data_IF_923205179566
#
_entry.id   IF_923205179566
#
_cell.length_a   1.000
_cell.length_b   1.000
_cell.length_c   1.000
_cell.angle_alpha   90.00
_cell.angle_beta   90.00
_cell.angle_gamma   90.00
#
_symmetry.space_group_name_H-M   'P 1'
#
loop_
_entity.id
_entity.type
_entity.pdbx_description
1 polymer ?
#
# COMPACT_ATOMS: atom_id res chain seq x y z
N UNK A 1 -19.01 -33.49 28.29
CA UNK A 1 -17.73 -33.61 27.57
C UNK A 1 -18.63 -33.07 25.88
N UNK A 2 -19.79 -33.21 25.73
CA UNK A 2 -20.38 -32.53 24.24
C UNK A 2 -20.27 -31.16 24.42
N UNK A 3 -20.47 -30.34 25.40
CA UNK A 3 -20.76 -29.19 25.55
C UNK A 3 -19.16 -28.09 25.51
N UNK A 4 -18.50 -28.97 25.67
CA UNK A 4 -17.07 -28.58 26.12
C UNK A 4 -16.20 -28.69 24.19
N UNK A 5 -16.61 -29.14 23.58
CA UNK A 5 -15.93 -29.95 22.41
C UNK A 5 -16.69 -28.42 21.18
N UNK A 6 -18.01 -27.95 21.81
CA UNK A 6 -18.76 -27.33 20.96
C UNK A 6 -18.13 -25.31 20.97
N UNK A 7 -17.98 -25.51 22.66
CA UNK A 7 -17.09 -23.89 22.95
C UNK A 7 -15.74 -23.77 22.40
N UNK A 8 -15.30 -25.10 22.08
CA UNK A 8 -13.87 -25.16 21.68
C UNK A 8 -13.78 -24.59 20.03
N UNK A 9 -14.80 -24.90 19.14
CA UNK A 9 -14.78 -25.01 17.69
C UNK A 9 -15.49 -23.61 17.35
N UNK A 10 -16.19 -23.05 18.74
CA UNK A 10 -16.44 -21.71 18.37
C UNK A 10 -15.56 -20.33 18.55
N UNK A 11 -15.18 -20.95 19.45
CA UNK A 11 -12.88 -20.42 19.73
C UNK A 11 -12.19 -20.40 18.65
N UNK A 12 -12.17 -21.50 18.04
CA UNK A 12 -11.26 -21.82 16.76
C UNK A 12 -11.54 -20.39 15.55
N UNK A 13 -11.25 -19.61 15.46
CA UNK A 13 -11.07 -18.35 15.10
C UNK A 13 -10.69 -19.47 13.29
N UNK A 14 -11.12 -20.40 12.57
CA UNK A 14 -10.33 -20.03 11.33
C UNK A 14 -10.94 -18.89 10.40
N UNK A 15 -11.01 -17.83 10.86
CA UNK A 15 -11.29 -16.59 10.59
C UNK A 15 -9.96 -16.60 9.26
N UNK A 16 -9.61 -16.71 8.11
CA UNK A 16 -8.89 -15.97 7.03
C UNK A 16 -9.79 -15.01 6.91
N UNK A 17 -9.86 -13.73 8.14
CA UNK A 17 -9.46 -12.70 7.18
C UNK A 17 -9.14 -12.56 6.04
N UNK A 18 -9.72 -12.04 4.56
CA UNK A 18 -9.15 -11.39 3.61
C UNK A 18 -8.54 -10.08 3.97
N UNK A 19 -7.10 -10.22 3.35
CA UNK A 19 -6.31 -9.21 3.48
C UNK A 19 -7.24 -7.90 2.29
N UNK A 20 -7.67 -7.08 2.46
CA UNK A 20 -8.31 -6.28 1.49
C UNK A 20 -7.57 -5.61 1.05
N UNK A 21 -6.72 -5.25 0.24
CA UNK A 21 -5.85 -4.42 -0.01
C UNK A 21 -6.13 -2.95 -0.50
N UNK A 22 -5.95 -2.35 0.18
CA UNK A 22 -6.76 -0.90 0.52
C UNK A 22 -5.22 0.49 0.37
N UNK A 23 -6.02 1.60 -0.06
CA UNK A 23 -4.99 2.62 0.17
C UNK A 23 -5.07 3.15 1.25
N UNK A 24 -4.27 3.68 1.91
CA UNK A 24 -4.00 4.43 3.11
C UNK A 24 -3.49 6.30 3.26
N UNK A 25 -3.92 6.60 3.76
CA UNK A 25 -3.28 8.16 4.43
C UNK A 25 -3.16 7.98 5.34
N UNK A 26 -2.22 8.13 6.57
CA UNK A 26 -1.86 8.00 7.73
C UNK A 26 -2.28 6.63 8.09
N UNK A 27 -2.92 6.91 9.27
CA UNK A 27 -3.77 5.10 9.89
C UNK A 27 -5.39 4.99 8.93
N UNK A 28 -5.42 6.05 7.96
CA UNK A 28 -7.34 6.32 7.71
C UNK A 28 -7.04 5.37 6.38
N UNK A 29 -8.19 4.32 5.66
CA UNK A 29 -8.47 3.55 4.96
C UNK A 29 -9.00 4.79 3.66
N UNK A 30 -8.25 4.66 2.23
CA UNK A 30 -8.63 5.66 1.53
C UNK A 30 -9.21 4.45 0.10
N UNK A 31 -10.01 4.81 -0.38
CA UNK A 31 -10.66 3.66 -2.04
C UNK A 31 -9.85 4.14 -2.90
N UNK A 32 -9.57 5.02 -3.30
CA UNK A 32 -8.39 5.72 -4.27
C UNK A 32 -7.46 6.59 -3.97
N UNK A 33 -6.45 7.16 -4.56
CA UNK A 33 -5.67 8.61 -4.64
C UNK A 33 -5.14 8.47 -5.96
N UNK A 34 -4.72 10.00 -6.56
CA UNK A 34 -3.94 10.37 -7.38
C UNK A 34 -2.77 10.81 -6.87
N UNK A 35 -1.56 10.65 -7.54
CA UNK A 35 -0.29 11.37 -7.27
C UNK A 35 0.55 12.28 -8.38
N UNK A 36 0.52 13.50 -8.31
CA UNK A 36 1.22 14.43 -9.21
C UNK A 36 2.91 14.24 -9.09
N UNK A 37 3.78 13.82 -9.33
CA UNK A 37 4.98 14.42 -9.14
C UNK A 37 5.79 15.55 -9.55
N UNK A 38 6.18 16.63 -9.36
CA UNK A 38 7.05 17.70 -9.87
C UNK A 38 8.02 17.25 -10.25
N UNK A 39 8.68 17.75 -11.39
CA UNK A 39 9.97 17.50 -11.71
C UNK A 39 11.24 18.01 -10.69
N UNK A 40 12.01 17.18 -10.71
CA UNK A 40 13.30 17.42 -9.56
C UNK A 40 12.83 17.36 -7.99
N UNK A 41 13.69 16.42 -7.58
CA UNK A 41 13.41 16.14 -5.93
C UNK A 41 11.89 15.49 -5.29
N UNK A 42 11.37 16.09 -4.48
CA UNK A 42 10.23 14.62 -3.82
C UNK A 42 8.85 15.45 -3.77
N UNK A 43 8.83 16.59 -4.35
CA UNK A 43 7.61 17.74 -4.07
C UNK A 43 6.75 16.43 -5.36
N UNK A 44 5.48 16.57 -4.49
CA UNK A 44 4.37 16.27 -4.88
C UNK A 44 3.07 16.79 -4.64
N UNK A 45 1.28 16.61 -5.35
CA UNK A 45 0.29 16.50 -5.20
C UNK A 45 -0.44 15.59 -4.75
N UNK A 46 -1.49 15.77 -4.43
CA UNK A 46 -2.01 14.56 -4.49
C UNK A 46 -3.54 14.08 -4.80
N UNK A 47 -4.02 13.93 -4.86
CA UNK A 47 -5.80 13.97 -4.99
C UNK A 47 -6.61 12.49 -4.15
N UNK A 48 -7.60 12.61 -3.31
CA UNK A 48 -8.26 11.58 -2.57
C UNK A 48 -9.77 11.69 -2.76
N UNK A 49 -10.13 10.96 -3.02
CA UNK A 49 -11.77 10.67 -2.20
C UNK A 49 -12.33 12.00 -1.54
N UNK A 50 -13.21 12.63 -2.22
CA UNK A 50 -14.23 13.94 -1.34
C UNK A 50 -13.26 14.99 -1.49
N UNK A 51 -11.86 15.16 -1.67
CA UNK A 51 -10.89 16.27 -2.26
C UNK A 51 -11.83 17.20 -3.68
N UNK A 52 -11.63 18.71 -2.98
CA UNK A 52 -12.20 19.52 -4.66
C UNK A 52 -11.42 19.88 -5.67
N UNK A 53 -10.16 19.88 -4.47
CA UNK A 53 -9.06 20.38 -5.48
C UNK A 53 -7.38 19.36 -5.17
N UNK A 54 -6.57 19.52 -5.93
CA UNK A 54 -4.81 19.00 -5.21
C UNK A 54 -4.36 19.46 -3.95
N UNK A 55 -4.02 18.95 -3.17
CA UNK A 55 -3.35 19.35 -2.18
C UNK A 55 -1.97 20.55 -2.27
N UNK A 56 -1.62 20.98 -1.86
CA UNK A 56 -0.28 21.77 -1.58
C UNK A 56 0.49 21.07 -1.89
N UNK A 57 1.62 21.19 -2.58
CA UNK A 57 3.25 20.56 -2.80
C UNK A 57 3.75 19.91 -1.05
N UNK A 58 4.21 18.87 -1.23
CA UNK A 58 4.32 18.31 -0.16
C UNK A 58 5.62 17.05 -0.58
N UNK A 59 6.17 16.77 0.11
CA UNK A 59 7.58 15.75 -0.15
C UNK A 59 6.48 14.29 -0.41
N UNK A 60 6.73 13.97 -1.39
CA UNK A 60 5.87 11.96 -1.65
C UNK A 60 5.88 11.06 -0.69
N UNK A 61 7.52 11.37 -0.31
CA UNK A 61 7.83 10.37 1.30
C UNK A 61 7.53 10.50 2.39
N UNK A 62 7.41 11.98 2.54
CA UNK A 62 6.65 11.71 4.44
C UNK A 62 5.44 11.04 4.57
N UNK A 63 5.58 10.69 5.97
CA UNK A 63 4.75 9.47 6.76
C UNK A 63 3.95 9.89 6.27
N UNK A 64 2.96 11.47 6.18
CA UNK A 64 1.34 11.67 6.26
C UNK A 64 0.62 11.68 5.21
N UNK A 65 1.86 11.01 4.00
CA UNK A 65 1.68 11.23 2.64
C UNK A 65 0.51 9.87 2.17
N UNK A 66 -0.24 9.59 1.30
CA UNK A 66 -0.83 8.52 0.78
C UNK A 66 0.13 7.08 0.41
N UNK A 67 0.82 7.86 -0.52
CA UNK A 67 1.86 7.09 -1.16
C UNK A 67 2.94 6.45 -0.34
N UNK A 68 3.37 7.24 0.47
CA UNK A 68 4.09 6.37 2.20
C UNK A 68 3.07 5.43 3.18
N UNK A 69 2.51 5.90 2.95
CA UNK A 69 1.19 5.23 3.86
C UNK A 69 1.29 3.64 3.64
N UNK A 70 0.57 3.80 2.25
CA UNK A 70 0.11 2.70 1.39
C UNK A 70 1.12 2.04 1.23
N UNK A 71 2.36 2.13 0.73
CA UNK A 71 3.58 1.53 0.58
C UNK A 71 4.05 0.70 2.29
N UNK A 72 4.28 1.41 2.89
CA UNK A 72 4.56 1.45 3.79
C UNK A 72 3.69 0.64 5.14
N UNK A 73 2.14 0.18 4.63
CA UNK A 73 1.63 -1.02 5.26
C UNK A 73 1.68 -2.43 4.89
N UNK A 74 2.24 -2.08 3.45
CA UNK A 74 2.19 -3.61 2.62
C UNK A 74 3.80 -4.14 2.79
N UNK A 75 4.60 -3.18 2.35
CA UNK A 75 5.99 -3.61 2.17
C UNK A 75 7.03 -3.26 3.59
N UNK A 76 7.07 -2.02 4.20
CA UNK A 76 7.93 -1.51 5.16
C UNK A 76 7.72 -2.15 6.76
N UNK A 77 6.15 -2.45 6.72
CA UNK A 77 5.63 -2.84 8.29
C UNK A 77 6.15 -4.24 8.61
N UNK A 78 6.71 -4.26 9.80
CA UNK A 78 7.23 -5.35 10.74
C UNK A 78 5.87 -6.59 10.33
N UNK A 79 5.01 -6.24 11.01
CA UNK A 79 3.77 -7.22 10.76
C UNK A 79 3.42 -7.24 9.54
N UNK A 80 3.99 -8.22 8.45
CA UNK A 80 3.87 -8.24 7.11
C UNK A 80 2.09 -8.95 7.47
N UNK A 81 0.86 -8.30 6.63
CA UNK A 81 -0.03 -8.86 6.47
C UNK A 81 -0.01 -10.28 5.37
N UNK A 82 -0.75 -11.15 5.48
CA UNK A 82 -0.72 -12.25 4.61
C UNK A 82 -0.61 -12.16 3.05
N UNK A 83 -0.22 -11.30 2.41
CA UNK A 83 -0.03 -10.57 1.00
C UNK A 83 1.02 -11.08 0.43
N UNK A 84 0.65 -11.48 -0.75
CA UNK A 84 1.44 -11.25 -1.71
C UNK A 84 1.94 -10.30 -2.88
N UNK A 85 2.99 -9.98 -3.22
CA UNK A 85 3.42 -8.64 -3.88
C UNK A 85 4.12 -8.86 -5.26
N UNK A 86 3.57 -8.62 -6.34
CA UNK A 86 4.03 -8.62 -7.29
C UNK A 86 4.66 -7.01 -8.05
N UNK A 87 5.96 -6.66 -7.46
CA UNK A 87 6.96 -5.67 -8.09
C UNK A 87 7.29 -5.84 -9.66
N UNK A 88 7.04 -4.72 -10.62
CA UNK A 88 7.41 -4.63 -12.18
C UNK A 88 8.15 -3.30 -12.31
N UNK A 89 8.97 -3.75 -13.22
CA UNK A 89 9.85 -2.69 -13.42
C UNK A 89 11.05 -2.75 -14.52
N UNK A 90 11.02 -2.44 -15.62
CA UNK A 90 12.30 -2.61 -16.49
C UNK A 90 13.81 -2.29 -16.00
N UNK A 91 13.71 -1.60 -14.92
CA UNK A 91 15.02 -0.98 -14.52
C UNK A 91 14.67 -1.54 -13.19
N UNK A 92 14.61 -2.88 -12.60
CA UNK A 92 14.66 -3.23 -11.13
C UNK A 92 15.75 -2.40 -10.47
N UNK A 93 15.53 -1.78 -8.74
CA UNK A 93 16.54 -1.66 -7.66
C UNK A 93 17.50 -2.73 -7.82
N UNK A 94 18.88 -1.88 -8.08
CA UNK A 94 20.28 -2.23 -7.83
C UNK A 94 20.85 -3.48 -9.32
N UNK A 95 19.88 -3.29 -9.60
CA UNK A 95 20.04 -3.50 -11.59
C UNK A 95 20.92 -2.22 -12.29
N UNK A 96 21.98 -2.50 -12.98
CA UNK A 96 23.20 -1.29 -13.29
C UNK A 96 22.37 -1.45 -15.00
N UNK A 97 21.57 -2.17 -15.59
CA UNK A 97 20.88 -2.25 -17.16
C UNK A 97 19.16 -2.73 -16.91
N UNK A 98 19.05 -1.64 -17.96
CA UNK A 98 17.62 -2.00 -18.11
C UNK A 98 16.90 -3.35 -18.68
N UNK A 99 16.32 -4.10 -18.73
CA UNK A 99 15.93 -5.37 -19.24
C UNK A 99 14.86 -4.36 -20.33
N UNK A 100 14.78 -5.95 -21.53
CA UNK A 100 14.29 -5.33 -23.04
C UNK A 100 13.07 -5.79 -22.71
N UNK A 101 12.40 -5.22 -22.11
CA UNK A 101 10.76 -4.88 -21.47
C UNK A 101 9.93 -3.88 -21.68
N UNK A 102 8.63 -3.57 -21.53
CA UNK A 102 7.76 -2.25 -21.05
C UNK A 102 8.59 -1.12 -20.13
N UNK A 103 8.22 0.32 -20.34
CA UNK A 103 9.07 0.79 -19.41
C UNK A 103 8.53 1.03 -18.06
N UNK A 104 6.74 0.46 -18.20
CA UNK A 104 5.95 0.50 -16.86
C UNK A 104 7.21 0.37 -15.68
N UNK A 105 6.21 0.45 -14.21
CA UNK A 105 6.78 0.42 -12.95
C UNK A 105 5.30 0.24 -12.16
N UNK A 106 5.17 -0.59 -11.80
CA UNK A 106 4.16 -0.92 -10.79
C UNK A 106 4.58 -1.68 -9.26
N UNK A 107 3.50 -2.52 -8.96
CA UNK A 107 2.82 -2.99 -7.66
C UNK A 107 1.95 -3.86 -7.49
#
# INVERSE_FOLDING_TARGET
>A
MFILYVTVIYTLHLGVTSVDFQCFQDNNALDWFFVYKLPSGKSSHYLKPADADWTAAADIDAQQQPMHSTMNKYLGSGNKANTNIIAYSNYPPHFKFELPMSPGKGI
#
